data_IF_900413752944
#
_entry.id   IF_900413752944
#
_cell.length_a   1.000
_cell.length_b   1.000
_cell.length_c   1.000
_cell.angle_alpha   90.00
_cell.angle_beta   90.00
_cell.angle_gamma   90.00
#
_symmetry.space_group_name_H-M   'P 1'
#
loop_
_entity.id
_entity.type
_entity.pdbx_description
1 polymer ?
#
# COMPACT_ATOMS: atom_id res chain seq x y z
N UNK A 1 -8.58 -27.59 13.48
CA UNK A 1 -9.22 -26.61 13.16
C UNK A 1 -9.55 -25.21 14.38
N UNK A 2 -9.36 -23.95 14.85
CA UNK A 2 -9.54 -23.63 15.87
C UNK A 2 -10.40 -22.46 15.82
N UNK A 3 -11.63 -22.61 16.72
CA UNK A 3 -13.05 -22.29 16.87
C UNK A 3 -12.91 -20.99 17.42
N UNK A 4 -11.90 -20.48 17.41
CA UNK A 4 -11.59 -18.97 17.65
C UNK A 4 -11.43 -17.78 16.32
N UNK A 5 -10.70 -18.51 15.28
CA UNK A 5 -10.42 -17.99 14.53
C UNK A 5 -11.45 -17.55 13.71
N UNK A 6 -12.99 -18.83 13.69
CA UNK A 6 -13.54 -18.14 13.47
C UNK A 6 -14.66 -17.01 14.27
N UNK A 7 -14.08 -16.94 15.41
CA UNK A 7 -14.49 -15.58 16.59
C UNK A 7 -14.24 -14.25 15.72
N UNK A 8 -13.18 -13.80 15.34
CA UNK A 8 -13.09 -13.08 14.94
C UNK A 8 -13.53 -12.70 13.56
N UNK A 9 -13.64 -13.67 12.70
CA UNK A 9 -14.40 -13.38 11.22
C UNK A 9 -15.55 -13.32 10.76
N UNK A 10 -16.41 -14.26 11.93
CA UNK A 10 -18.07 -15.05 11.76
C UNK A 10 -18.92 -13.83 12.34
N UNK A 11 -17.75 -12.90 13.42
CA UNK A 11 -18.91 -11.50 13.87
C UNK A 11 -18.89 -10.70 12.83
N UNK A 12 -18.03 -10.76 11.89
CA UNK A 12 -17.98 -9.46 10.95
C UNK A 12 -18.94 -9.39 10.07
N UNK A 13 -19.00 -11.18 9.28
CA UNK A 13 -19.67 -11.54 8.70
C UNK A 13 -21.06 -11.81 8.78
N UNK A 14 -21.34 -12.14 9.97
CA UNK A 14 -22.87 -12.27 10.45
C UNK A 14 -23.59 -10.97 10.63
N UNK A 15 -23.30 -9.99 11.13
CA UNK A 15 -23.61 -8.60 10.90
C UNK A 15 -23.74 -8.34 9.70
N UNK A 16 -22.32 -8.37 8.91
CA UNK A 16 -23.17 -8.33 7.79
C UNK A 16 -24.24 -8.16 6.45
N UNK A 17 -24.86 -9.71 7.03
CA UNK A 17 -26.37 -10.37 6.81
C UNK A 17 -27.41 -9.92 7.46
N UNK A 18 -27.12 -9.10 8.42
CA UNK A 18 -28.41 -9.01 8.97
C UNK A 18 -28.62 -7.64 9.45
N UNK A 19 -27.69 -6.40 8.84
CA UNK A 19 -28.00 -5.26 9.03
C UNK A 19 -28.34 -4.66 7.53
N UNK A 20 -28.74 -5.60 6.87
CA UNK A 20 -29.26 -5.38 5.32
C UNK A 20 -31.28 -4.77 5.15
N UNK A 21 -31.54 -5.60 6.62
CA UNK A 21 -32.88 -4.52 6.70
C UNK A 21 -33.10 -3.58 7.90
N UNK A 22 -32.80 -3.43 8.60
CA UNK A 22 -33.18 -2.26 10.26
C UNK A 22 -32.22 -1.64 10.77
N UNK A 23 -31.72 -0.20 10.65
CA UNK A 23 -30.58 0.12 11.52
C UNK A 23 -30.68 1.67 11.21
N UNK A 24 -32.19 2.42 10.30
CA UNK A 24 -31.84 4.13 10.41
C UNK A 24 -32.45 4.39 11.23
N UNK A 25 -31.80 4.15 12.78
CA UNK A 25 -32.11 5.02 14.00
C UNK A 25 -30.93 5.38 14.71
N UNK A 26 -29.68 5.91 14.78
CA UNK A 26 -29.06 5.86 16.15
C UNK A 26 -27.68 6.99 15.96
N UNK A 27 -28.29 7.93 15.25
CA UNK A 27 -27.13 9.19 15.67
C UNK A 27 -28.21 10.53 15.95
N UNK A 28 -29.46 10.42 17.24
CA UNK A 28 -29.21 11.61 17.73
C UNK A 28 -28.98 11.01 19.41
N UNK A 29 -27.71 11.51 19.39
CA UNK A 29 -26.84 11.75 21.21
C UNK A 29 -25.79 12.43 21.14
N UNK A 30 -25.32 13.93 21.19
CA UNK A 30 -24.60 14.37 20.75
C UNK A 30 -23.32 13.88 22.11
N UNK A 31 -22.09 14.47 21.39
CA UNK A 31 -20.73 13.93 22.32
C UNK A 31 -20.66 15.27 22.87
N UNK A 32 -20.64 14.67 24.49
CA UNK A 32 -19.91 15.19 25.54
C UNK A 32 -18.30 14.67 25.49
N UNK A 33 -17.81 15.50 25.32
CA UNK A 33 -16.35 15.23 25.85
C UNK A 33 -15.72 14.63 25.25
N UNK A 34 -15.70 15.50 23.84
CA UNK A 34 -13.84 15.79 23.19
C UNK A 34 -13.38 17.00 23.89
N UNK A 35 -12.85 17.16 24.51
CA UNK A 35 -11.68 18.33 24.61
C UNK A 35 -10.31 18.25 23.57
N UNK A 36 -10.72 18.98 22.44
CA UNK A 36 -9.87 19.66 21.36
C UNK A 36 -9.47 21.15 22.19
N UNK A 37 -8.52 21.01 22.66
CA UNK A 37 -8.26 22.67 23.25
C UNK A 37 -7.39 23.42 21.75
N UNK A 38 -8.08 24.33 20.93
CA UNK A 38 -6.62 24.41 19.92
C UNK A 38 -5.83 25.34 20.41
N UNK A 39 -4.40 25.66 19.72
CA UNK A 39 -3.49 27.00 19.28
C UNK A 39 -2.22 26.32 20.47
N UNK A 40 -1.35 26.61 20.27
CA UNK A 40 -0.70 27.66 18.73
C UNK A 40 0.61 27.42 18.44
N UNK A 41 0.78 27.97 17.05
CA UNK A 41 2.10 28.04 16.05
C UNK A 41 3.09 28.45 16.32
N UNK A 42 4.25 27.54 15.62
CA UNK A 42 5.50 28.22 15.81
C UNK A 42 6.30 27.67 14.35
N UNK A 43 6.19 27.64 13.70
CA UNK A 43 7.24 29.20 12.60
C UNK A 43 8.33 28.41 11.84
N UNK A 44 7.94 28.58 10.52
CA UNK A 44 8.91 28.85 9.70
C UNK A 44 9.92 29.66 9.86
N UNK A 45 11.19 30.03 9.19
CA UNK A 45 12.05 30.97 8.52
C UNK A 45 12.57 30.07 7.24
N UNK A 46 12.27 30.70 5.99
CA UNK A 46 12.64 32.14 5.53
C UNK A 46 14.13 31.46 4.86
N UNK A 47 14.12 31.46 3.51
CA UNK A 47 15.41 31.57 2.43
C UNK A 47 16.20 32.58 2.36
N UNK A 48 17.29 32.83 3.05
CA UNK A 48 18.19 33.88 2.75
C UNK A 48 19.98 33.40 1.88
N UNK A 49 20.10 34.47 1.18
CA UNK A 49 21.24 34.32 0.04
C UNK A 49 22.15 34.99 0.69
N UNK A 50 23.05 34.84 -0.13
CA UNK A 50 24.26 35.46 -0.11
C UNK A 50 25.49 35.28 0.62
N UNK A 51 26.50 35.31 -0.15
CA UNK A 51 27.96 35.67 0.50
C UNK A 51 28.61 35.86 -0.92
N UNK A 52 28.59 37.15 -1.51
CA UNK A 52 29.49 37.44 -2.85
C UNK A 52 30.98 37.56 -2.52
N UNK A 53 32.20 37.74 -2.60
CA UNK A 53 33.58 37.81 -2.57
C UNK A 53 34.77 37.98 -3.43
N UNK A 54 34.69 38.97 -4.20
CA UNK A 54 36.01 38.87 -5.08
C UNK A 54 36.90 39.67 -4.57
N UNK A 55 37.55 39.92 -5.44
CA UNK A 55 38.03 39.69 -6.84
C UNK A 55 40.13 39.19 -6.18
N UNK A 56 40.47 38.64 -7.23
CA UNK A 56 41.95 38.84 -8.21
C UNK A 56 42.22 38.57 -9.28
N UNK A 57 43.04 39.82 -9.69
CA UNK A 57 43.49 39.83 -11.43
C UNK A 57 44.82 38.71 -11.25
N UNK A 58 44.84 38.12 -12.35
CA UNK A 58 46.20 37.20 -12.78
C UNK A 58 46.31 36.54 -14.33
N UNK A 59 46.45 37.76 -14.94
CA UNK A 59 46.68 37.47 -16.26
C UNK A 59 47.56 36.26 -16.82
N UNK A 60 47.29 35.63 -17.42
CA UNK A 60 48.35 35.29 -18.54
C UNK A 60 48.33 33.81 -19.37
N UNK A 61 48.09 33.40 -20.54
CA UNK A 61 48.61 32.37 -21.73
C UNK A 61 47.90 31.20 -21.62
N UNK A 62 47.08 31.63 -22.88
CA UNK A 62 46.99 29.92 -23.29
C UNK A 62 47.72 29.16 -24.10
N UNK A 63 47.89 27.86 -24.42
CA UNK A 63 48.80 26.83 -25.38
C UNK A 63 47.29 26.42 -26.21
N UNK A 64 47.34 26.45 -27.56
CA UNK A 64 46.35 25.95 -28.32
C UNK A 64 46.16 24.29 -28.21
N UNK A 65 45.64 23.43 -27.46
CA UNK A 65 45.35 22.16 -27.64
C UNK A 65 44.40 21.93 -28.68
N UNK A 66 44.68 21.36 -29.66
CA UNK A 66 43.67 20.41 -30.56
C UNK A 66 42.87 20.15 -29.90
N UNK A 67 41.76 20.24 -30.79
CA UNK A 67 39.83 19.04 -30.30
C UNK A 67 40.33 17.87 -30.86
N UNK A 68 40.24 16.89 -29.42
CA UNK A 68 40.18 15.73 -29.64
C UNK A 68 39.20 15.07 -29.88
N UNK A 69 38.65 14.71 -31.42
CA UNK A 69 37.52 13.52 -31.60
C UNK A 69 36.97 12.96 -30.87
N UNK A 70 36.03 13.77 -29.76
CA UNK A 70 35.43 12.66 -28.89
C UNK A 70 34.73 11.83 -30.19
N UNK A 71 34.88 10.65 -30.40
CA UNK A 71 34.02 9.84 -30.67
C UNK A 71 32.36 9.70 -30.14
N UNK A 72 31.89 10.31 -30.27
CA UNK A 72 30.29 10.15 -29.53
C UNK A 72 29.68 8.93 -29.78
N UNK A 73 30.27 8.02 -28.26
CA UNK A 73 29.14 6.69 -27.76
C UNK A 73 28.04 6.96 -27.92
N UNK A 74 26.83 6.93 -28.55
CA UNK A 74 25.40 7.19 -28.43
C UNK A 74 25.26 6.06 -27.11
N UNK A 75 24.60 6.60 -25.73
CA UNK A 75 24.28 5.60 -25.18
C UNK A 75 23.36 4.83 -25.73
N UNK A 76 23.43 3.62 -25.73
CA UNK A 76 22.23 2.58 -26.04
C UNK A 76 20.94 2.85 -25.35
N UNK A 77 19.92 2.82 -26.78
CA UNK A 77 18.92 3.62 -26.25
C UNK A 77 17.90 2.51 -25.16
N UNK A 78 17.49 3.11 -24.28
CA UNK A 78 17.27 2.36 -23.14
C UNK A 78 16.37 1.75 -23.43
N UNK A 79 15.99 -0.05 -23.50
CA UNK A 79 15.31 -0.98 -23.54
C UNK A 79 13.65 -0.25 -23.42
N UNK A 80 12.74 -0.47 -23.40
CA UNK A 80 11.15 -0.19 -23.13
C UNK A 80 11.11 -0.86 -22.17
N UNK A 81 11.01 -0.16 -21.02
CA UNK A 81 10.63 -0.82 -19.49
C UNK A 81 9.24 -0.89 -20.10
N UNK A 82 9.03 -2.54 -19.93
CA UNK A 82 7.71 -2.94 -19.69
C UNK A 82 7.20 -2.22 -18.08
N UNK A 83 5.94 -1.77 -18.53
CA UNK A 83 5.51 -0.84 -17.12
C UNK A 83 5.18 -2.11 -16.17
N UNK A 84 6.04 -2.24 -15.23
CA UNK A 84 5.74 -3.48 -14.09
C UNK A 84 4.43 -3.34 -13.35
N UNK A 85 3.28 -4.22 -13.49
CA UNK A 85 2.16 -4.13 -12.63
C UNK A 85 2.36 -3.89 -11.20
N UNK A 86 1.10 -3.19 -10.69
CA UNK A 86 1.44 -2.64 -9.27
C UNK A 86 0.05 -2.90 -8.70
N UNK A 87 0.26 -3.46 -7.63
CA UNK A 87 -0.65 -4.61 -6.63
C UNK A 87 -0.81 -4.28 -5.65
N UNK A 88 -2.13 -3.62 -4.89
CA UNK A 88 -1.81 -3.47 -3.47
C UNK A 88 -2.91 -4.48 -2.79
N UNK A 89 -2.51 -6.09 -2.14
CA UNK A 89 -3.28 -6.85 -1.57
C UNK A 89 -3.97 -6.62 -0.52
N UNK A 90 -5.08 -6.76 -0.25
CA UNK A 90 -5.84 -7.03 0.59
C UNK A 90 -5.25 -7.85 1.77
N UNK A 91 -5.68 -8.01 3.52
CA UNK A 91 -4.96 -7.94 4.59
C UNK A 91 -4.99 -10.11 4.31
N UNK A 92 -6.55 -10.32 3.98
CA UNK A 92 -6.66 -11.78 4.11
C UNK A 92 -5.99 -12.58 2.71
N UNK A 93 -5.62 -12.05 1.73
CA UNK A 93 -4.69 -12.75 0.68
C UNK A 93 -3.58 -12.86 1.39
N UNK A 94 -2.79 -12.13 2.08
CA UNK A 94 -1.57 -12.29 2.79
C UNK A 94 -1.93 -13.59 3.85
N UNK A 95 -2.99 -13.54 5.13
CA UNK A 95 -3.25 -14.50 5.91
C UNK A 95 -3.86 -15.91 5.35
N UNK A 96 -4.12 -15.73 3.84
CA UNK A 96 -4.58 -16.97 3.32
C UNK A 96 -3.19 -18.19 2.93
N UNK A 97 -2.18 -17.16 2.38
CA UNK A 97 -1.13 -17.93 2.24
C UNK A 97 -0.15 -18.46 3.37
N UNK A 98 -0.16 -17.61 4.94
CA UNK A 98 1.10 -17.60 5.73
C UNK A 98 0.28 -18.46 6.53
N UNK A 99 -1.43 -18.66 6.90
CA UNK A 99 -1.79 -19.38 7.35
C UNK A 99 -2.50 -20.78 7.00
N UNK A 100 -2.28 -20.56 5.47
CA UNK A 100 -2.84 -22.02 4.43
C UNK A 100 -4.14 -22.40 4.76
N UNK A 101 -5.09 -20.82 4.50
CA UNK A 101 -6.57 -20.73 4.36
C UNK A 101 -7.10 -20.99 3.42
N UNK A 102 -7.77 -22.50 3.22
CA UNK A 102 -8.47 -22.96 2.18
C UNK A 102 -9.98 -22.03 2.03
N UNK A 103 -10.39 -21.78 0.85
CA UNK A 103 -10.00 -22.60 -0.68
C UNK A 103 -9.34 -21.42 -1.46
N UNK A 104 -9.07 -20.69 -0.76
CA UNK A 104 -8.03 -19.39 -1.59
C UNK A 104 -6.41 -19.54 -1.46
N UNK A 105 -5.80 -20.28 -0.60
CA UNK A 105 -4.44 -20.79 -0.01
C UNK A 105 -3.45 -20.68 -0.99
N UNK A 106 -3.85 -22.07 -2.27
CA UNK A 106 -3.19 -22.41 -3.59
C UNK A 106 -3.63 -20.90 -4.40
N UNK A 107 -4.31 -20.44 -4.73
CA UNK A 107 -4.16 -19.12 -5.48
C UNK A 107 -3.32 -18.07 -5.19
N UNK A 108 -3.56 -17.13 -3.89
CA UNK A 108 -3.14 -16.60 -3.20
C UNK A 108 -1.33 -16.82 -2.69
N UNK A 109 -1.02 -17.70 -2.70
CA UNK A 109 0.83 -18.60 -2.72
C UNK A 109 0.97 -18.43 -4.21
N UNK A 110 0.71 -18.97 -5.46
CA UNK A 110 0.76 -18.72 -6.78
C UNK A 110 1.42 -17.16 -7.01
N UNK A 111 0.02 -16.35 -6.74
CA UNK A 111 0.45 -14.76 -6.88
C UNK A 111 1.81 -14.32 -5.83
N UNK A 112 1.69 -14.87 -4.67
CA UNK A 112 2.93 -14.55 -4.00
C UNK A 112 3.90 -14.77 -4.82
N UNK A 113 4.30 -15.96 -5.49
CA UNK A 113 5.46 -16.73 -5.63
C UNK A 113 5.45 -15.95 -7.07
N UNK A 114 4.17 -15.06 -7.90
CA UNK A 114 4.88 -14.30 -9.03
C UNK A 114 5.46 -13.06 -8.22
N UNK A 115 4.77 -13.00 -7.70
CA UNK A 115 5.59 -11.07 -6.99
C UNK A 115 6.92 -11.13 -6.39
N UNK A 116 6.81 -12.34 -6.04
CA UNK A 116 8.50 -12.38 -5.13
C UNK A 116 9.11 -12.97 -6.70
N UNK A 117 9.03 -13.40 -7.82
CA UNK A 117 9.87 -13.43 -9.25
C UNK A 117 10.03 -12.59 -9.77
N UNK A 118 9.41 -11.28 -9.53
CA UNK A 118 9.37 -9.79 -10.22
C UNK A 118 8.06 -9.72 -11.48
N UNK A 119 7.22 -10.31 -11.75
CA UNK A 119 6.59 -10.63 -12.40
C UNK A 119 5.26 -9.75 -12.27
N UNK A 120 5.43 -9.07 -10.85
CA UNK A 120 4.56 -7.90 -10.30
C UNK A 120 5.42 -6.90 -9.57
N UNK A 121 4.71 -5.73 -8.98
CA UNK A 121 4.84 -4.99 -7.53
C UNK A 121 3.85 -5.58 -6.30
N UNK A 122 4.31 -6.05 -5.56
CA UNK A 122 3.26 -6.13 -4.72
C UNK A 122 3.30 -5.39 -3.46
N UNK A 123 2.41 -5.21 -2.91
CA UNK A 123 2.21 -3.94 -1.90
C UNK A 123 0.84 -4.32 -1.04
N UNK A 124 1.43 -4.15 0.43
CA UNK A 124 0.67 -4.52 1.73
C UNK A 124 0.53 -2.77 2.25
N UNK A 125 -1.01 -2.41 2.14
CA UNK A 125 -1.27 -1.21 3.28
C UNK A 125 -0.34 -0.91 4.41
N UNK A 126 0.27 0.26 5.04
CA UNK A 126 0.53 0.40 6.18
C UNK A 126 0.13 0.01 8.06
N UNK A 127 -1.52 0.11 7.79
CA UNK A 127 -2.21 -0.65 8.47
C UNK A 127 -2.42 -1.81 8.87
N UNK A 128 -1.88 -2.55 7.47
CA UNK A 128 -2.03 -4.21 7.26
C UNK A 128 -0.81 -4.61 7.71
N UNK A 129 0.11 -4.32 7.59
CA UNK A 129 1.52 -4.64 8.29
C UNK A 129 1.19 -5.26 9.99
N UNK A 130 0.87 -4.46 11.13
CA UNK A 130 0.56 -4.42 12.27
C UNK A 130 -0.91 -5.30 12.38
N UNK A 131 -1.78 -5.18 11.65
CA UNK A 131 -2.82 -5.59 11.84
C UNK A 131 -2.29 -7.95 11.35
N UNK A 132 -1.73 -8.09 10.55
CA UNK A 132 -1.28 -9.21 10.10
C UNK A 132 -0.12 -9.54 11.59
N UNK A 133 0.43 -8.76 11.80
CA UNK A 133 1.16 -9.16 13.13
C UNK A 133 0.39 -9.82 14.10
N UNK A 134 -0.67 -9.13 14.40
CA UNK A 134 -1.40 -9.34 15.82
C UNK A 134 -2.37 -10.83 15.28
N UNK A 135 -3.13 -10.69 14.16
CA UNK A 135 -3.72 -11.80 13.38
C UNK A 135 -3.06 -13.18 13.57
N UNK A 136 -1.48 -13.29 13.10
CA UNK A 136 -0.56 -14.16 13.08
C UNK A 136 -0.73 -14.95 14.36
N UNK A 137 -0.22 -13.88 15.36
CA UNK A 137 -0.03 -14.11 16.95
C UNK A 137 -1.05 -14.46 17.62
N UNK A 138 -1.79 -13.96 17.47
CA UNK A 138 -3.56 -14.64 17.65
C UNK A 138 -3.75 -16.36 17.33
N UNK A 139 -2.92 -16.32 15.66
CA UNK A 139 -3.70 -17.78 15.21
C UNK A 139 -2.52 -18.77 15.95
N UNK A 140 -1.31 -18.47 16.46
CA UNK A 140 -0.47 -18.99 16.76
C UNK A 140 0.36 -18.78 18.54
N UNK A 141 1.69 -17.81 17.78
CA UNK A 141 2.18 -17.10 18.76
C UNK A 141 3.39 -15.70 17.80
N UNK A 142 3.60 -15.43 19.01
CA UNK A 142 4.72 -13.64 18.72
C UNK A 142 6.10 -14.56 17.47
N UNK A 143 6.75 -15.09 17.72
CA UNK A 143 7.65 -16.06 16.99
C UNK A 143 7.15 -16.08 15.74
N UNK A 144 6.12 -16.70 15.27
CA UNK A 144 5.30 -17.17 14.18
C UNK A 144 5.06 -15.97 13.33
N UNK A 145 4.64 -14.82 14.41
CA UNK A 145 4.09 -13.76 13.78
C UNK A 145 5.41 -12.76 13.35
N UNK A 146 6.40 -12.41 14.13
CA UNK A 146 7.50 -11.92 13.42
C UNK A 146 7.97 -12.61 12.21
N UNK A 147 8.22 -13.85 12.39
CA UNK A 147 8.97 -14.64 10.74
C UNK A 147 7.54 -14.10 9.70
N UNK A 148 6.08 -14.19 10.01
CA UNK A 148 5.29 -13.59 9.13
C UNK A 148 5.30 -12.92 8.39
N UNK A 149 5.46 -11.46 9.26
CA UNK A 149 5.96 -9.83 8.58
C UNK A 149 6.97 -9.98 8.29
N UNK A 150 8.11 -10.36 8.71
CA UNK A 150 9.57 -10.75 7.93
C UNK A 150 9.55 -10.81 6.56
N UNK A 151 8.83 -12.22 6.51
CA UNK A 151 8.77 -12.21 5.12
C UNK A 151 7.78 -12.00 4.17
N UNK A 152 6.90 -11.47 5.03
CA UNK A 152 5.66 -10.54 4.06
C UNK A 152 6.53 -9.47 3.70
N UNK A 153 7.16 -8.80 4.68
CA UNK A 153 8.15 -6.88 3.65
C UNK A 153 9.25 -7.51 3.46
N UNK A 154 9.74 -8.28 3.16
CA UNK A 154 10.74 -8.91 2.19
C UNK A 154 10.73 -9.45 1.17
N UNK A 155 9.19 -9.64 0.82
CA UNK A 155 8.42 -9.43 -1.16
C UNK A 155 7.66 -8.17 -1.32
N UNK A 156 7.15 -7.37 -0.14
CA UNK A 156 6.28 -6.84 -0.41
C UNK A 156 6.31 -5.13 -0.28
N UNK A 157 6.28 -4.25 -1.04
CA UNK A 157 6.47 -2.93 -0.38
C UNK A 157 5.54 -2.39 0.42
N UNK A 158 5.24 -1.65 1.33
CA UNK A 158 4.52 -0.97 2.19
C UNK A 158 4.13 0.62 1.56
N UNK A 159 2.84 0.29 1.36
CA UNK A 159 2.11 1.13 0.88
C UNK A 159 1.87 2.24 1.78
N UNK A 160 1.89 4.00 2.03
CA UNK A 160 2.09 4.81 3.13
C UNK A 160 0.42 4.90 3.32
N UNK A 161 0.01 5.38 4.85
CA UNK A 161 -1.24 5.51 4.97
C UNK A 161 -0.69 6.83 6.06
N UNK A 162 -1.04 8.11 5.32
CA UNK A 162 -1.01 9.32 5.86
C UNK A 162 -2.51 10.00 6.22
N UNK A 163 -2.53 11.44 6.17
CA UNK A 163 -3.75 11.78 6.44
C UNK A 163 -4.56 12.10 5.21
N UNK A 164 -3.72 12.40 4.02
CA UNK A 164 -4.43 11.85 3.30
C UNK A 164 -5.32 10.98 2.35
N UNK A 165 -4.30 10.06 2.68
CA UNK A 165 -5.22 8.66 2.57
C UNK A 165 -6.56 8.38 3.43
N UNK A 166 -6.02 8.29 4.68
CA UNK A 166 -7.44 8.49 5.45
C UNK A 166 -8.49 9.62 5.69
N UNK A 167 -8.24 10.75 4.86
CA UNK A 167 -9.24 11.77 4.72
C UNK A 167 -10.11 11.38 3.34
N UNK A 168 -8.88 10.56 2.17
CA UNK A 168 -9.83 9.69 1.19
C UNK A 168 -10.64 8.88 1.58
N UNK A 169 -10.25 8.21 2.57
CA UNK A 169 -11.06 6.93 2.67
C UNK A 169 -12.31 7.30 3.40
N UNK A 170 -12.21 8.18 4.45
CA UNK A 170 -13.40 8.79 4.73
C UNK A 170 -14.49 9.10 3.60
N UNK A 171 -13.85 9.84 2.69
CA UNK A 171 -14.80 10.85 1.77
C UNK A 171 -15.52 9.33 0.82
N UNK A 172 -14.95 8.03 0.87
CA UNK A 172 -15.61 6.97 0.27
C UNK A 172 -16.69 6.64 0.87
N UNK A 173 -17.15 6.83 2.17
CA UNK A 173 -18.42 6.51 2.54
C UNK A 173 -18.64 4.97 2.80
N UNK A 174 -17.79 4.14 2.72
CA UNK A 174 -17.57 2.97 2.47
C UNK A 174 -18.11 2.35 3.95
N UNK A 175 -19.12 1.31 4.27
CA UNK A 175 -19.06 0.92 5.52
C UNK A 175 -17.82 -0.29 6.38
N UNK A 176 -17.56 -0.48 5.27
CA UNK A 176 -16.11 -1.01 5.93
C UNK A 176 -14.67 -0.06 5.85
N UNK A 177 -14.45 0.57 6.66
CA UNK A 177 -13.17 1.32 6.85
C UNK A 177 -12.02 1.25 6.55
N UNK A 178 -11.65 0.09 7.02
CA UNK A 178 -10.41 -0.54 6.19
C UNK A 178 -10.68 -0.78 5.19
N UNK A 179 -11.41 -1.57 4.63
CA UNK A 179 -11.45 -1.72 2.91
C UNK A 179 -11.27 -0.32 2.13
N UNK A 180 -12.04 0.74 2.92
CA UNK A 180 -12.04 2.40 2.38
C UNK A 180 -10.10 2.67 2.10
N UNK A 181 -9.61 2.74 3.22
CA UNK A 181 -8.14 3.06 3.38
C UNK A 181 -7.37 1.90 2.42
N UNK A 182 -7.91 0.75 2.34
CA UNK A 182 -6.84 -0.13 1.49
C UNK A 182 -7.05 0.44 -0.07
N UNK A 183 -8.19 0.75 -0.07
CA UNK A 183 -8.46 1.32 -1.63
C UNK A 183 -8.07 2.80 -1.70
N UNK A 184 -7.73 3.68 -0.95
CA UNK A 184 -7.60 5.02 -1.06
C UNK A 184 -5.84 4.80 -1.14
N UNK A 185 -5.20 3.67 -0.41
CA UNK A 185 -3.76 3.62 -0.19
C UNK A 185 -3.26 3.39 -1.45
N UNK A 186 -4.15 2.04 -1.94
CA UNK A 186 -3.36 1.34 -3.37
C UNK A 186 -3.74 2.95 -4.25
N UNK A 187 -4.71 3.55 -4.42
CA UNK A 187 -4.92 4.97 -5.19
C UNK A 187 -3.90 5.37 -5.10
N UNK A 188 -3.55 6.43 -3.73
CA UNK A 188 -2.38 7.11 -3.30
C UNK A 188 -0.75 6.52 -3.75
N UNK A 189 -0.65 5.26 -3.99
CA UNK A 189 0.17 4.53 -4.17
C UNK A 189 0.72 4.06 -5.53
N UNK A 190 -0.19 4.68 -6.48
CA UNK A 190 -0.21 4.67 -7.72
C UNK A 190 -0.67 2.83 -8.56
N UNK A 191 -1.54 2.50 -7.57
CA UNK A 191 -1.40 0.57 -7.76
C UNK A 191 -2.18 0.79 -9.41
N UNK A 192 -2.10 -0.06 -10.32
CA UNK A 192 -3.28 -1.03 -11.25
C UNK A 192 -4.50 -0.93 -10.56
N UNK A 193 -4.44 -1.77 -9.70
CA UNK A 193 -5.44 -2.82 -9.11
C UNK A 193 -4.93 -2.87 -7.44
N UNK A 194 -6.32 -2.82 -6.91
CA UNK A 194 -6.68 -3.90 -5.18
C UNK A 194 -6.82 -5.00 -5.76
N UNK A 195 -5.92 -6.23 -5.16
CA UNK A 195 -6.41 -7.83 -5.25
C UNK A 195 -7.39 -7.94 -3.49
N UNK A 196 -8.16 -8.59 -3.52
CA UNK A 196 -8.67 -8.76 -2.57
C UNK A 196 -10.04 -10.32 -3.11
N UNK A 197 -10.33 -11.00 -1.86
CA UNK A 197 -11.38 -12.24 -2.22
C UNK A 197 -12.99 -11.91 -2.56
N UNK A 198 -13.00 -10.46 -1.95
CA UNK A 198 -14.34 -9.95 -2.09
C UNK A 198 -14.68 -8.74 -2.92
N UNK A 199 -14.31 -9.11 -4.18
CA UNK A 199 -14.37 -7.73 -5.14
C UNK A 199 -15.61 -6.84 -4.90
N UNK A 200 -17.19 -7.29 -4.58
CA UNK A 200 -17.85 -6.77 -4.85
C UNK A 200 -18.08 -6.11 -3.81
N UNK A 201 -17.33 -6.32 -2.37
CA UNK A 201 -16.96 -5.54 -1.44
C UNK A 201 -16.69 -3.77 -0.81
N UNK A 202 -16.46 -3.72 -2.93
CA UNK A 202 -15.29 -2.31 -3.03
C UNK A 202 -16.40 -1.63 -3.81
N UNK A 203 -17.53 -0.93 -3.79
CA UNK A 203 -18.42 0.05 -4.58
C UNK A 203 -17.80 1.18 -5.01
N UNK A 204 -18.16 1.03 -6.31
CA UNK A 204 -17.06 2.57 -6.87
C UNK A 204 -15.83 2.74 -6.34
N UNK A 205 -14.88 1.52 -6.14
CA UNK A 205 -13.50 1.80 -6.18
C UNK A 205 -13.00 2.70 -7.16
N UNK A 206 -12.34 3.77 -6.46
CA UNK A 206 -11.09 4.37 -7.28
C UNK A 206 -10.72 4.18 -8.34
N UNK A 207 -10.08 2.54 -8.33
CA UNK A 207 -9.05 2.14 -8.73
C UNK A 207 -9.75 0.25 -9.25
N UNK A 208 -8.99 -0.58 -10.34
CA UNK A 208 -9.73 -1.30 -10.54
C UNK A 208 -9.56 -2.88 -9.13
N UNK A 209 -10.58 -3.51 -8.81
CA UNK A 209 -10.76 -4.39 -7.82
C UNK A 209 -10.68 -5.69 -8.61
N UNK A 210 -10.16 -6.88 -8.30
CA UNK A 210 -9.67 -7.98 -8.81
C UNK A 210 -9.99 -9.08 -7.50
N UNK A 211 -9.99 -10.30 -8.19
CA UNK A 211 -9.77 -11.41 -7.10
C UNK A 211 -7.93 -12.02 -7.36
N UNK A 212 -7.80 -12.91 -6.75
CA UNK A 212 -6.32 -13.32 -6.42
C UNK A 212 -6.03 -14.10 -7.92
N UNK A 213 -7.13 -14.67 -8.58
CA UNK A 213 -6.87 -15.62 -9.84
C UNK A 213 -6.80 -14.63 -11.30
N UNK A 214 -7.63 -13.72 -11.10
CA UNK A 214 -7.43 -12.69 -11.93
C UNK A 214 -6.17 -11.98 -12.17
N UNK A 215 -5.70 -11.13 -10.86
CA UNK A 215 -4.53 -10.45 -10.35
C UNK A 215 -3.11 -12.12 -11.18
N UNK A 216 -2.84 -12.92 -10.65
CA UNK A 216 -2.10 -14.14 -11.52
C UNK A 216 -2.19 -14.43 -12.87
N UNK A 217 -3.35 -14.24 -13.17
CA UNK A 217 -3.51 -14.03 -14.81
C UNK A 217 -2.73 -12.91 -15.52
N UNK A 218 -3.25 -12.06 -14.94
CA UNK A 218 -2.59 -10.74 -15.70
C UNK A 218 -1.59 -10.43 -15.33
N UNK A 219 -0.77 -10.82 -14.51
CA UNK A 219 0.86 -11.02 -14.24
C UNK A 219 1.61 -11.89 -15.06
N UNK A 220 1.16 -13.42 -15.40
CA UNK A 220 1.85 -14.26 -16.06
C UNK A 220 1.08 -14.45 -17.49
N UNK A 221 0.67 -13.41 -18.23
CA UNK A 221 0.41 -13.15 -19.66
C UNK A 221 1.41 -12.32 -19.90
N UNK A 222 2.31 -12.67 -21.11
CA UNK A 222 3.23 -12.24 -22.26
C UNK A 222 2.20 -11.10 -23.04
#
# INVERSE_FOLDING_TARGET
MNAMLSYVYAEADAQRRREGSSGREAIRGGPRHLGVTARRAVSRPLVEAAEVGGPDAGSANAPRSRPRRTGGCTPPASRPQIPVKRLLLDLNVFLDVILDRPPDADVAAALWAAIERGQGHGMVPAHGVTTIFYLLEKARDAAFAREGVERLIGVFAVAPVDDNVVRRALALTWPDFEDAVCAAAAEASGCDALVTRDPDGYPNAPLPVIDPAAALSWLTQE
#
